data_IF_646686853456
#
_entry.id   IF_646686853456
#
_cell.length_a   1.000
_cell.length_b   1.000
_cell.length_c   1.000
_cell.angle_alpha   90.00
_cell.angle_beta   90.00
_cell.angle_gamma   90.00
#
_symmetry.space_group_name_H-M   'P 1'
#
loop_
_entity.id
_entity.type
_entity.pdbx_description
1 polymer ?
#
# COMPACT_ATOMS: atom_id res chain seq x y z
N UNK A 1 2.17 24.15 -10.86
CA UNK A 1 2.61 22.33 -10.99
C UNK A 1 2.06 21.91 -10.00
N UNK A 2 1.65 20.54 -10.82
CA UNK A 2 0.69 19.11 -11.01
C UNK A 2 0.67 18.80 -9.90
N UNK A 3 -0.71 18.24 -9.03
CA UNK A 3 -0.46 17.15 -7.90
C UNK A 3 0.19 15.79 -7.94
N UNK A 4 0.80 15.15 -9.21
CA UNK A 4 1.27 14.10 -9.51
C UNK A 4 2.62 14.33 -8.81
N UNK A 5 3.27 15.05 -8.61
CA UNK A 5 4.23 15.09 -7.90
C UNK A 5 4.84 14.36 -6.75
N UNK A 6 3.71 14.67 -5.81
CA UNK A 6 3.81 14.43 -3.86
C UNK A 6 3.87 13.01 -3.91
N UNK A 7 2.92 12.48 -4.81
CA UNK A 7 2.57 10.77 -4.41
C UNK A 7 3.70 10.04 -4.73
N UNK A 8 4.55 10.38 -6.08
CA UNK A 8 5.89 9.80 -6.19
C UNK A 8 6.57 9.96 -5.45
N UNK A 9 6.62 11.27 -4.69
CA UNK A 9 7.86 11.55 -3.70
C UNK A 9 8.21 10.48 -2.34
N UNK A 10 6.63 10.26 -2.08
CA UNK A 10 6.90 9.19 -1.07
C UNK A 10 6.99 7.44 -1.62
N UNK A 11 6.80 7.07 -2.37
CA UNK A 11 6.95 5.84 -3.55
C UNK A 11 8.59 5.70 -3.52
N UNK A 12 8.90 7.06 -4.03
CA UNK A 12 10.19 7.14 -4.37
C UNK A 12 11.04 7.02 -3.16
N UNK A 13 10.66 7.48 -2.18
CA UNK A 13 11.40 8.00 -0.98
C UNK A 13 11.45 6.26 -0.30
N UNK A 14 10.38 5.42 -0.24
CA UNK A 14 10.29 4.16 -0.11
C UNK A 14 11.13 3.10 -0.84
N UNK A 15 11.28 3.41 -2.00
CA UNK A 15 12.48 2.70 -2.74
C UNK A 15 13.76 3.58 -2.76
N UNK A 16 13.81 4.71 -2.21
CA UNK A 16 15.47 5.01 -2.05
C UNK A 16 15.76 4.10 -0.83
N UNK A 17 14.99 4.14 0.58
CA UNK A 17 15.36 3.90 1.71
C UNK A 17 15.20 2.19 1.41
N UNK A 18 14.61 1.44 0.59
CA UNK A 18 14.69 -0.06 0.15
C UNK A 18 16.21 -0.38 0.25
N UNK A 19 16.26 0.02 -1.17
CA UNK A 19 17.69 0.13 -1.41
C UNK A 19 18.95 0.23 -0.83
N UNK A 20 18.98 1.22 0.18
CA UNK A 20 19.62 1.61 1.17
C UNK A 20 20.10 0.78 2.26
N UNK A 21 18.78 0.19 2.64
CA UNK A 21 18.98 -0.70 3.48
C UNK A 21 19.31 -2.52 3.35
N UNK A 22 18.95 -2.61 1.84
CA UNK A 22 18.90 -4.12 1.54
C UNK A 22 20.38 -4.12 0.18
N UNK A 23 21.34 -2.85 0.39
CA UNK A 23 22.40 -2.70 0.12
C UNK A 23 22.49 -3.39 -1.75
N UNK A 24 23.67 -3.16 -2.31
CA UNK A 24 23.85 -3.72 -3.27
C UNK A 24 23.71 -4.67 -3.65
N UNK A 25 22.97 -5.48 -4.62
CA UNK A 25 22.11 -6.51 -5.15
C UNK A 25 21.73 -6.15 -6.70
N UNK A 26 21.46 -8.08 -7.22
CA UNK A 26 20.89 -7.45 -8.61
C UNK A 26 19.52 -7.52 -8.59
N UNK A 27 18.85 -7.21 -9.31
CA UNK A 27 17.45 -7.11 -9.69
C UNK A 27 16.79 -8.51 -9.28
N UNK A 28 17.22 -9.95 -9.74
CA UNK A 28 16.81 -11.10 -9.54
C UNK A 28 16.81 -11.46 -7.83
N UNK A 29 17.73 -10.60 -7.33
CA UNK A 29 17.84 -10.92 -6.01
C UNK A 29 17.02 -10.16 -5.38
N UNK A 30 16.95 -8.84 -5.66
CA UNK A 30 15.54 -7.71 -4.88
C UNK A 30 14.48 -8.80 -5.09
N UNK A 31 13.97 -9.04 -6.32
CA UNK A 31 13.12 -9.98 -6.68
C UNK A 31 12.24 -11.07 -6.08
N UNK A 32 13.70 -11.54 -5.45
CA UNK A 32 13.35 -13.06 -4.55
C UNK A 32 13.13 -12.74 -3.50
N UNK A 33 13.79 -11.65 -2.65
CA UNK A 33 13.80 -11.01 -1.49
C UNK A 33 12.59 -10.44 -1.30
N UNK A 34 11.47 -9.81 -2.20
CA UNK A 34 10.46 -9.38 -2.12
C UNK A 34 9.24 -9.99 -2.66
N UNK A 35 9.51 -10.76 -3.38
CA UNK A 35 8.46 -11.81 -4.11
C UNK A 35 8.29 -11.07 -5.00
N UNK A 36 8.47 -10.21 -6.00
CA UNK A 36 8.58 -9.08 -6.82
C UNK A 36 8.66 -9.72 -8.45
N UNK A 37 8.57 -9.40 -9.55
CA UNK A 37 8.94 -9.95 -10.68
C UNK A 37 10.31 -9.32 -10.80
N UNK A 38 11.33 -9.32 -11.56
CA UNK A 38 12.41 -8.63 -11.87
C UNK A 38 11.81 -7.61 -13.21
N UNK A 39 10.89 -7.64 -13.97
CA UNK A 39 10.86 -6.76 -14.82
C UNK A 39 9.71 -5.36 -14.01
N UNK A 40 8.83 -6.10 -12.83
CA UNK A 40 7.97 -5.30 -12.17
C UNK A 40 9.37 -4.39 -11.14
N UNK A 41 10.20 -4.48 -10.49
CA UNK A 41 11.49 -3.97 -10.06
C UNK A 41 11.72 -2.69 -10.57
N UNK A 42 12.29 -3.37 -12.00
CA UNK A 42 13.20 -2.74 -13.20
C UNK A 42 11.99 -1.67 -13.15
N UNK A 43 10.68 -1.24 -13.76
CA UNK A 43 9.68 -0.87 -13.65
C UNK A 43 9.94 0.48 -12.71
N UNK A 44 9.43 0.12 -11.22
CA UNK A 44 9.48 0.78 -10.46
C UNK A 44 10.59 1.68 -9.68
N UNK A 45 12.14 0.93 -10.43
CA UNK A 45 13.21 1.71 -10.42
C UNK A 45 13.15 3.05 -11.39
N UNK A 46 12.31 2.89 -12.38
CA UNK A 46 12.45 3.67 -13.44
C UNK A 46 11.33 4.75 -12.96
N UNK A 47 10.86 5.11 -11.99
CA UNK A 47 9.95 5.81 -11.37
C UNK A 47 7.93 5.00 -11.93
N UNK A 48 7.48 3.62 -11.86
CA UNK A 48 6.62 3.55 -12.38
C UNK A 48 5.79 3.37 -10.86
N UNK A 49 4.76 3.85 -11.30
CA UNK A 49 3.34 3.88 -9.50
C UNK A 49 3.48 2.73 -9.25
N UNK A 50 4.24 2.40 -7.87
CA UNK A 50 3.71 1.23 -6.91
C UNK A 50 2.76 0.69 -6.59
N UNK A 51 2.07 -0.38 -6.41
CA UNK A 51 1.03 -0.95 -6.25
C UNK A 51 0.63 -1.04 -4.68
N UNK A 52 -0.38 -0.71 -3.98
CA UNK A 52 0.03 -1.03 -2.49
C UNK A 52 0.42 -2.39 -1.88
N UNK A 53 0.08 -3.34 -2.62
CA UNK A 53 1.10 -5.10 -1.73
C UNK A 53 2.61 -4.90 -2.04
N UNK A 54 2.75 -4.00 -3.20
CA UNK A 54 4.40 -4.08 -3.49
C UNK A 54 4.79 -3.20 -2.58
N UNK A 55 4.28 -2.28 -2.02
CA UNK A 55 4.39 -1.15 -1.14
C UNK A 55 4.50 -1.56 0.20
N UNK A 56 3.56 -2.56 0.59
CA UNK A 56 3.57 -3.05 1.81
C UNK A 56 4.61 -4.07 2.10
N UNK A 57 4.86 -5.13 0.88
CA UNK A 57 6.11 -6.09 1.18
C UNK A 57 7.28 -5.05 1.42
N UNK A 58 7.61 -3.67 0.85
CA UNK A 58 9.11 -2.86 1.23
C UNK A 58 9.06 -2.83 2.82
N UNK A 59 7.67 -2.42 3.04
CA UNK A 59 7.62 -1.41 4.05
C UNK A 59 8.06 -2.72 5.67
N UNK A 60 7.44 -3.85 4.96
CA UNK A 60 7.96 -5.05 5.98
C UNK A 60 9.19 -5.15 6.27
N UNK A 61 10.07 -5.05 4.93
CA UNK A 61 11.12 -5.98 4.97
C UNK A 61 11.88 -4.66 5.86
N UNK A 62 11.36 -3.26 5.99
CA UNK A 62 12.18 -1.66 6.02
C UNK A 62 12.07 -2.21 8.01
N UNK A 63 10.93 -2.35 8.14
CA UNK A 63 10.45 -2.59 9.69
C UNK A 63 11.29 -3.88 10.36
N UNK A 64 11.52 -4.63 9.39
CA UNK A 64 12.62 -6.21 10.29
C UNK A 64 13.37 -5.70 10.30
N UNK A 65 13.97 -4.55 9.69
CA UNK A 65 15.51 -4.46 9.24
C UNK A 65 16.00 -3.08 10.50
N UNK A 66 15.19 -2.66 10.99
CA UNK A 66 15.66 -1.52 12.17
C UNK A 66 15.13 -0.23 11.39
N UNK A 67 14.77 -0.04 10.73
CA UNK A 67 14.94 1.13 9.37
C UNK A 67 12.91 1.66 10.07
N UNK A 68 13.36 2.94 10.28
CA UNK A 68 11.54 3.67 10.62
C UNK A 68 11.11 3.58 9.02
N UNK A 69 10.22 2.89 9.29
CA UNK A 69 9.16 2.63 8.22
C UNK A 69 8.40 3.56 7.84
N UNK A 70 8.03 4.49 7.24
CA UNK A 70 7.17 5.83 6.83
C UNK A 70 6.07 5.28 7.70
N UNK A 71 5.62 5.72 8.67
CA UNK A 71 4.55 5.73 8.82
C UNK A 71 3.63 6.49 7.72
N UNK A 72 2.73 5.73 6.88
CA UNK A 72 2.44 6.14 6.28
C UNK A 72 0.85 6.98 6.63
N UNK A 73 0.38 6.64 7.35
CA UNK A 73 -0.77 7.06 8.03
C UNK A 73 -1.08 8.20 8.20
N UNK A 74 0.40 8.78 8.79
CA UNK A 74 0.66 10.32 9.02
C UNK A 74 0.45 11.10 7.75
N UNK A 75 1.61 10.24 6.51
CA UNK A 75 1.61 10.83 5.11
C UNK A 75 0.38 11.03 4.54
N UNK A 76 -0.78 10.49 4.72
CA UNK A 76 -2.29 9.96 4.40
C UNK A 76 -2.62 11.19 4.92
N UNK A 77 -2.59 11.55 5.86
CA UNK A 77 -3.71 11.97 6.77
C UNK A 77 -3.22 13.24 6.51
N UNK A 78 -1.78 13.58 6.10
CA UNK A 78 -1.25 15.42 6.14
C UNK A 78 -1.94 15.52 4.47
N UNK A 79 -1.62 14.67 3.53
CA UNK A 79 -2.47 14.47 2.31
C UNK A 79 -3.81 15.26 1.58
N UNK A 80 -4.68 14.46 2.64
CA UNK A 80 -5.89 14.41 2.48
C UNK A 80 -6.55 15.59 3.77
N UNK A 81 -6.08 16.63 4.33
CA UNK A 81 -5.91 18.07 4.74
C UNK A 81 -5.83 18.97 4.26
N UNK A 82 -5.34 18.27 2.88
CA UNK A 82 -5.25 19.63 1.40
C UNK A 82 -5.98 19.41 0.31
N UNK A 83 -6.79 17.65 0.45
CA UNK A 83 -7.45 17.51 -0.57
C UNK A 83 -9.25 17.87 -0.32
N UNK A 84 -9.44 19.25 -0.09
CA UNK A 84 -10.94 19.55 0.11
C UNK A 84 -11.07 20.32 -1.48
N UNK A 85 -10.16 20.51 -2.12
CA UNK A 85 -10.44 20.95 -3.44
C UNK A 85 -10.15 20.08 -4.96
N UNK A 86 -11.00 19.12 -5.13
CA UNK A 86 -11.16 18.25 -6.68
C UNK A 86 -9.72 18.39 -7.09
N UNK A 87 -9.53 17.13 -7.69
CA UNK A 87 -8.76 16.69 -9.37
C UNK A 87 -8.48 15.30 -9.37
N UNK A 88 -9.05 14.81 -10.61
CA UNK A 88 -8.26 14.07 -11.24
C UNK A 88 -7.53 12.92 -11.15
N UNK A 89 -8.04 11.15 -11.29
CA UNK A 89 -7.16 9.80 -10.97
C UNK A 89 -5.76 10.02 -12.00
N UNK A 90 -5.09 10.07 -11.20
CA UNK A 90 -3.66 8.75 -11.37
C UNK A 90 -4.22 8.16 -9.39
N UNK A 91 -3.92 6.87 -9.84
CA UNK A 91 -4.84 6.16 -8.89
C UNK A 91 -3.60 5.99 -7.50
N UNK A 92 -3.66 7.14 -7.03
CA UNK A 92 -3.03 7.77 -5.85
C UNK A 92 -3.10 6.48 -4.66
N UNK A 93 -2.31 6.06 -4.10
CA UNK A 93 -1.96 5.31 -2.97
C UNK A 93 -2.92 5.37 -1.86
N UNK A 94 -3.47 6.78 -1.60
CA UNK A 94 -4.42 6.81 -0.67
C UNK A 94 -5.55 6.37 -0.96
N UNK A 95 -6.23 6.66 -2.30
CA UNK A 95 -7.55 5.83 -2.61
C UNK A 95 -7.43 4.62 -2.71
N UNK A 96 -6.52 4.24 -3.09
CA UNK A 96 -6.20 2.53 -3.10
C UNK A 96 -6.45 2.09 -1.45
N UNK A 97 -5.65 3.04 -0.75
CA UNK A 97 -5.81 2.23 1.11
C UNK A 97 -7.54 2.50 1.17
N UNK A 98 -8.08 3.81 1.24
CA UNK A 98 -9.23 4.19 1.51
C UNK A 98 -10.55 2.96 1.14
N UNK A 99 -10.09 2.47 -0.46
CA UNK A 99 -10.97 1.43 -0.99
C UNK A 99 -10.59 0.06 -0.16
N UNK A 100 -9.18 -0.19 0.48
CA UNK A 100 -9.07 -1.20 0.92
C UNK A 100 -9.54 -1.26 2.22
N UNK A 101 -9.48 -0.36 3.14
CA UNK A 101 -10.05 -0.49 4.20
C UNK A 101 -11.72 -0.11 4.13
N UNK A 102 -12.69 0.52 2.96
CA UNK A 102 -13.19 0.15 2.95
C UNK A 102 -13.95 -1.49 3.21
N UNK A 103 -13.43 -1.46 1.73
CA UNK A 103 -13.69 -3.09 1.71
C UNK A 103 -13.34 -4.07 2.89
N UNK A 104 -12.34 -4.12 3.75
CA UNK A 104 -12.66 -4.57 4.75
C UNK A 104 -13.71 -4.73 6.07
N UNK A 105 -14.11 -3.52 6.02
CA UNK A 105 -15.29 -2.90 6.56
C UNK A 105 -16.81 -4.31 6.30
N UNK A 106 -16.51 -3.46 4.82
CA UNK A 106 -17.69 -4.49 4.05
C UNK A 106 -18.12 -5.91 4.50
N UNK A 107 -16.43 -6.89 4.13
CA UNK A 107 -16.30 -8.00 4.11
C UNK A 107 -16.66 -8.57 5.81
N UNK A 108 -16.38 -7.76 6.43
CA UNK A 108 -16.45 -7.98 8.19
C UNK A 108 -18.21 -7.54 8.41
N UNK A 109 -18.65 -6.60 8.05
CA UNK A 109 -19.94 -6.53 7.87
C UNK A 109 -20.66 -7.60 7.58
N UNK A 110 -20.51 -8.46 5.93
CA UNK A 110 -21.10 -9.72 5.80
C UNK A 110 -20.87 -10.62 6.47
N UNK A 111 -19.96 -10.65 7.35
CA UNK A 111 -19.12 -12.30 7.73
C UNK A 111 -20.20 -12.03 9.32
N UNK A 112 -20.44 -10.76 9.66
CA UNK A 112 -21.42 -10.55 11.27
C UNK A 112 -22.80 -11.00 10.86
N UNK A 113 -23.15 -10.74 9.45
CA UNK A 113 -24.87 -10.78 8.91
C UNK A 113 -24.51 -12.34 8.94
N UNK A 114 -23.67 -13.41 8.28
CA UNK A 114 -24.08 -14.69 7.86
C UNK A 114 -24.23 -15.05 8.99
N UNK A 115 -23.17 -15.22 10.12
CA UNK A 115 -22.92 -15.31 11.51
C UNK A 115 -24.50 -15.25 11.87
N UNK A 116 -25.50 -14.28 11.88
CA UNK A 116 -26.69 -13.98 12.94
C UNK A 116 -27.38 -14.70 11.65
N UNK A 117 -27.62 -14.52 10.96
CA UNK A 117 -28.30 -15.88 9.88
C UNK A 117 -28.46 -16.89 9.93
N UNK A 118 -27.36 -17.75 10.35
CA UNK A 118 -27.13 -19.06 10.66
C UNK A 118 -27.94 -19.45 12.30
N UNK A 119 -27.35 -18.46 12.91
CA UNK A 119 -27.95 -18.62 14.40
C UNK A 119 -29.27 -18.30 14.33
N UNK A 120 -29.91 -17.91 13.63
CA UNK A 120 -31.53 -17.74 13.46
C UNK A 120 -32.28 -18.71 13.07
N UNK A 121 -31.53 -19.38 11.87
CA UNK A 121 -32.30 -20.36 11.56
C UNK A 121 -31.95 -21.62 12.15
N UNK A 122 -31.00 -21.88 12.76
CA UNK A 122 -30.22 -22.99 14.24
C UNK A 122 -32.08 -22.86 15.18
N UNK A 123 -32.41 -21.91 15.68
CA UNK A 123 -32.94 -21.36 16.43
C UNK A 123 -34.62 -21.83 15.86
N UNK A 124 -35.12 -21.62 14.69
CA UNK A 124 -36.14 -21.78 14.28
C UNK A 124 -35.96 -23.39 13.80
N UNK A 125 -35.84 -24.40 13.44
CA UNK A 125 -35.19 -25.61 13.36
C UNK A 125 -35.48 -26.63 14.78
#
# INVERSE_FOLDING_TARGET
MTKKAKITELQKKTMDNFLQVAGEMTLSEYGELLGIERTRLFRLLHGAEMKMWEFEKIQIYLDENGQNSVNWENEIKKSHQKKALGAGVGIDLGIQWERNIRLRDLVQESESLKSTSESLEALSA
#
